data_IF_908968511333
#
_entry.id   IF_908968511333
#
_cell.length_a   1.000
_cell.length_b   1.000
_cell.length_c   1.000
_cell.angle_alpha   90.00
_cell.angle_beta   90.00
_cell.angle_gamma   90.00
#
_symmetry.space_group_name_H-M   'P 1'
#
loop_
_entity.id
_entity.type
_entity.pdbx_description
1 polymer ?
#
# COMPACT_ATOMS: atom_id res chain seq x y z
N UNK A 1 -5.01 -3.47 13.10
CA UNK A 1 -3.99 -3.06 12.31
C UNK A 1 -2.44 -4.09 12.55
N UNK A 2 -1.58 -4.80 11.93
CA UNK A 2 -1.24 -6.01 11.60
C UNK A 2 0.23 -5.33 12.36
N UNK A 3 0.76 -5.72 13.79
CA UNK A 3 1.64 -5.05 14.42
C UNK A 3 3.24 -5.32 13.81
N UNK A 4 3.44 -5.89 13.12
CA UNK A 4 4.74 -6.40 12.25
C UNK A 4 5.31 -5.86 11.23
N UNK A 5 4.97 -4.80 10.51
CA UNK A 5 4.78 -4.04 9.62
C UNK A 5 6.46 -2.63 9.77
N UNK A 6 7.26 -2.62 9.35
CA UNK A 6 7.99 -1.22 9.26
C UNK A 6 7.41 0.24 8.88
N UNK A 7 6.26 -0.39 8.61
CA UNK A 7 5.39 1.28 8.15
C UNK A 7 4.09 0.53 8.43
N UNK A 8 3.63 0.93 9.90
CA UNK A 8 1.90 0.27 10.33
C UNK A 8 0.52 1.18 9.72
N UNK A 9 1.07 2.22 9.04
CA UNK A 9 -0.09 3.52 8.60
C UNK A 9 -0.68 2.90 7.13
N UNK A 10 -1.79 2.47 7.02
CA UNK A 10 -2.08 1.56 5.96
C UNK A 10 -2.14 2.83 4.27
N UNK A 11 -2.52 3.98 4.93
CA UNK A 11 -2.53 5.02 4.21
C UNK A 11 -1.14 5.83 3.82
N UNK A 12 -0.13 5.28 4.56
CA UNK A 12 0.94 5.92 4.34
C UNK A 12 2.30 5.29 4.88
N UNK A 13 3.47 5.12 4.41
CA UNK A 13 4.64 4.81 4.69
C UNK A 13 5.34 5.43 5.76
N UNK A 14 4.62 5.58 6.77
CA UNK A 14 5.34 6.54 8.25
C UNK A 14 5.92 5.70 8.99
N UNK A 15 7.03 5.56 9.22
CA UNK A 15 7.77 4.58 10.08
C UNK A 15 6.80 4.66 11.44
N UNK A 16 7.61 3.54 12.37
CA UNK A 16 7.30 3.10 13.75
C UNK A 16 7.96 4.10 14.23
N UNK A 17 9.28 4.55 14.02
CA UNK A 17 9.74 4.94 14.63
C UNK A 17 9.08 7.13 15.21
N UNK A 18 8.37 6.87 14.34
CA UNK A 18 7.80 8.55 14.03
C UNK A 18 6.30 8.35 15.02
N UNK A 19 5.89 7.68 15.27
CA UNK A 19 4.84 7.40 15.88
C UNK A 19 4.86 8.31 16.88
N UNK A 20 5.91 8.63 17.77
CA UNK A 20 5.59 9.09 18.97
C UNK A 20 5.26 11.18 18.39
N UNK A 21 5.91 10.82 17.25
CA UNK A 21 5.44 12.39 17.02
C UNK A 21 3.95 13.16 16.24
N UNK A 22 2.78 11.48 16.19
CA UNK A 22 1.75 11.95 15.77
C UNK A 22 1.00 13.55 16.76
N UNK A 23 0.26 13.71 15.43
CA UNK A 23 -0.51 15.08 15.43
C UNK A 23 0.21 16.31 15.84
N UNK A 24 1.77 16.17 15.90
CA UNK A 24 2.38 17.27 15.48
C UNK A 24 2.68 18.00 13.76
N UNK A 25 2.51 19.09 14.11
CA UNK A 25 2.77 19.80 12.47
C UNK A 25 3.66 19.24 11.65
N UNK A 26 4.92 18.07 11.95
CA UNK A 26 5.54 17.43 11.46
C UNK A 26 5.24 16.15 11.01
N UNK A 27 4.38 15.69 11.68
CA UNK A 27 3.75 14.12 11.20
C UNK A 27 2.49 14.57 9.95
N UNK A 28 2.14 15.75 9.70
CA UNK A 28 0.85 16.27 8.93
C UNK A 28 1.53 16.46 7.64
N UNK A 29 2.52 17.09 7.83
CA UNK A 29 3.65 17.21 6.58
C UNK A 29 4.06 15.83 6.32
N UNK A 30 4.60 14.90 6.97
CA UNK A 30 4.85 13.55 6.61
C UNK A 30 3.98 12.53 5.49
N UNK A 31 2.80 12.56 6.36
CA UNK A 31 1.98 12.00 6.36
C UNK A 31 1.36 12.56 4.45
N UNK A 32 1.39 13.77 3.99
CA UNK A 32 1.37 14.19 2.94
C UNK A 32 2.61 14.02 2.07
N UNK A 33 3.67 13.82 2.33
CA UNK A 33 4.79 13.29 1.17
C UNK A 33 5.41 12.00 1.60
N UNK A 34 4.94 10.94 2.32
CA UNK A 34 5.17 9.49 2.37
C UNK A 34 3.90 8.78 2.07
N UNK A 35 2.75 9.87 1.86
CA UNK A 35 1.24 8.91 1.53
C UNK A 35 1.67 7.67 0.66
N UNK A 36 1.02 6.38 0.80
CA UNK A 36 0.76 5.16 -0.08
C UNK A 36 0.61 5.62 -1.44
N UNK A 37 1.00 5.93 -1.99
CA UNK A 37 0.68 5.69 -3.71
C UNK A 37 0.75 4.32 -4.12
N UNK A 38 -0.05 3.80 -4.31
CA UNK A 38 -0.02 2.45 -5.51
C UNK A 38 0.35 2.71 -6.45
N UNK A 39 2.19 2.40 -7.02
CA UNK A 39 2.90 2.40 -7.91
C UNK A 39 1.50 1.67 -8.85
N UNK A 40 1.67 2.53 -10.67
CA UNK A 40 1.02 2.37 -11.15
C UNK A 40 1.14 1.01 -12.08
N UNK A 41 2.25 0.59 -11.68
CA UNK A 41 2.83 -0.90 -12.36
C UNK A 41 2.33 -2.22 -11.43
N UNK A 42 2.12 -1.90 -9.99
CA UNK A 42 1.41 -2.89 -9.24
C UNK A 42 -0.23 -2.89 -9.43
N UNK A 43 -0.70 -1.92 -9.98
CA UNK A 43 -2.61 -1.66 -10.69
C UNK A 43 -2.59 -2.19 -11.76
N UNK A 44 -1.72 -1.60 -12.61
CA UNK A 44 -1.85 -2.55 -14.19
C UNK A 44 -1.73 -4.01 -14.03
N UNK A 45 -1.08 -4.74 -13.45
CA UNK A 45 -0.84 -6.12 -13.46
C UNK A 45 -2.06 -6.62 -12.56
N UNK A 46 -2.36 -6.20 -11.44
CA UNK A 46 -3.66 -6.71 -10.80
C UNK A 46 -4.43 -6.49 -11.80
N UNK A 47 -5.35 -5.80 -12.37
CA UNK A 47 -6.32 -5.20 -13.51
C UNK A 47 -6.45 -5.99 -14.80
N UNK A 48 -4.80 -6.60 -15.00
CA UNK A 48 -5.06 -7.88 -16.05
C UNK A 48 -4.94 -8.65 -15.63
N UNK A 49 -4.55 -9.17 -14.60
CA UNK A 49 -4.81 -10.56 -13.93
C UNK A 49 -6.17 -10.64 -13.39
N UNK A 50 -6.70 -9.79 -12.95
CA UNK A 50 -8.34 -9.88 -12.68
C UNK A 50 -9.00 -10.02 -13.92
N UNK A 51 -9.01 -9.24 -14.90
CA UNK A 51 -9.39 -9.53 -16.12
C UNK A 51 -9.07 -10.62 -17.12
N UNK A 52 -7.86 -11.34 -16.64
CA UNK A 52 -7.60 -13.01 -16.89
C UNK A 52 -8.56 -13.62 -16.41
N UNK A 53 -8.79 -13.69 -15.06
CA UNK A 53 -9.57 -14.62 -14.30
C UNK A 53 -11.09 -14.55 -14.54
N UNK A 54 -11.58 -13.27 -14.70
CA UNK A 54 -12.91 -12.83 -14.42
C UNK A 54 -13.38 -12.71 -15.50
N UNK A 55 -12.64 -12.15 -16.83
CA UNK A 55 -13.01 -12.02 -17.76
C UNK A 55 -13.07 -12.96 -19.26
N UNK A 56 -11.76 -13.50 -19.06
CA UNK A 56 -11.40 -14.68 -20.12
C UNK A 56 -11.33 -15.96 -19.29
N UNK A 57 -11.58 -15.96 -18.36
CA UNK A 57 -11.84 -17.61 -17.47
C UNK A 57 -10.51 -18.27 -17.74
N UNK A 58 -9.28 -17.70 -17.44
CA UNK A 58 -8.16 -18.36 -17.42
C UNK A 58 -7.75 -18.38 -16.01
N UNK A 59 -7.60 -19.89 -16.00
CA UNK A 59 -7.05 -20.99 -15.11
C UNK A 59 -5.80 -20.20 -14.75
N UNK A 60 -5.43 -20.14 -13.33
CA UNK A 60 -4.49 -19.55 -12.64
C UNK A 60 -3.84 -20.50 -11.35
N UNK A 61 -2.72 -21.59 -12.09
CA UNK A 61 -1.98 -22.38 -11.40
C UNK A 61 -0.87 -21.92 -10.56
N UNK A 62 -0.98 -21.84 -9.47
CA UNK A 62 0.09 -21.52 -8.15
C UNK A 62 1.17 -22.60 -8.44
N UNK A 63 2.40 -22.71 -8.76
CA UNK A 63 3.13 -23.68 -9.40
C UNK A 63 4.16 -23.13 -7.32
#
# INVERSE_FOLDING_TARGET
IRNLGKAPCPRCYLPKEDIPDLGTVRDRKKRETLARTDEHIKNGTITRIRDWIYKLGRNVKST
#
